data_IF_442792099989
#
_entry.id   IF_442792099989
#
_cell.length_a   1.000
_cell.length_b   1.000
_cell.length_c   1.000
_cell.angle_alpha   90.00
_cell.angle_beta   90.00
_cell.angle_gamma   90.00
#
_symmetry.space_group_name_H-M   'P 1'
#
loop_
_entity.id
_entity.type
_entity.pdbx_description
1 polymer ?
#
# COMPACT_ATOMS: atom_id res chain seq x y z
N UNK A 1 20.86 -12.72 0.09
CA UNK A 1 20.70 -11.24 0.31
C UNK A 1 19.98 -11.32 1.96
N UNK A 2 20.66 -10.43 2.90
CA UNK A 2 19.98 -10.56 4.28
C UNK A 2 18.71 -9.72 4.38
N UNK A 3 18.05 -9.88 5.12
CA UNK A 3 16.95 -8.88 6.15
C UNK A 3 17.38 -7.60 5.66
N UNK A 4 18.44 -6.96 6.34
CA UNK A 4 18.71 -5.76 6.46
C UNK A 4 18.68 -5.01 5.33
N UNK A 5 19.26 -5.89 3.71
CA UNK A 5 18.83 -5.38 2.93
C UNK A 5 18.21 -5.14 2.12
N UNK A 6 16.98 -6.05 2.60
CA UNK A 6 15.70 -6.03 1.69
C UNK A 6 14.50 -5.10 2.52
N UNK A 7 15.05 -4.72 3.91
CA UNK A 7 14.75 -3.45 4.72
C UNK A 7 14.97 -2.17 4.26
N UNK A 8 16.15 -2.11 3.73
CA UNK A 8 16.94 -0.70 3.07
C UNK A 8 16.19 -0.86 1.88
N UNK A 9 15.65 -1.51 1.12
CA UNK A 9 14.95 -1.40 -0.36
C UNK A 9 13.47 -1.26 -0.57
N UNK A 10 12.91 -1.64 0.71
CA UNK A 10 11.68 -1.44 0.55
C UNK A 10 11.44 -0.31 1.26
N UNK A 11 12.52 0.11 1.95
CA UNK A 11 12.17 1.75 2.79
C UNK A 11 12.32 2.83 1.99
N UNK A 12 13.92 2.47 0.69
CA UNK A 12 13.63 3.80 -0.48
C UNK A 12 12.41 3.24 -1.36
N UNK A 13 11.56 2.19 -2.14
CA UNK A 13 10.33 2.17 -2.47
C UNK A 13 9.61 2.57 -1.70
N UNK A 14 9.42 2.89 -0.61
CA UNK A 14 8.17 3.44 0.16
C UNK A 14 8.64 4.86 0.21
N UNK A 15 9.20 5.81 0.29
CA UNK A 15 9.99 6.86 -0.10
C UNK A 15 9.24 7.02 -1.41
N UNK A 16 9.96 6.71 -2.43
CA UNK A 16 9.18 7.13 -3.78
C UNK A 16 7.62 6.63 -4.24
N UNK A 17 7.00 5.75 -3.83
CA UNK A 17 6.18 5.26 -3.48
C UNK A 17 4.70 6.47 -3.05
N UNK A 18 5.79 6.96 -1.62
CA UNK A 18 4.73 8.14 -0.72
C UNK A 18 5.17 9.25 -1.85
N UNK A 19 6.09 9.74 -2.28
CA UNK A 19 6.20 11.12 -2.95
C UNK A 19 5.52 10.73 -4.45
N UNK A 20 5.96 10.07 -4.91
CA UNK A 20 4.84 9.59 -6.12
C UNK A 20 3.01 10.11 -5.70
N UNK A 21 2.45 9.34 -4.58
CA UNK A 21 0.94 9.75 -3.94
C UNK A 21 0.84 11.41 -3.86
N UNK A 22 1.98 11.94 -3.37
CA UNK A 22 1.65 13.25 -3.04
C UNK A 22 2.01 14.14 -4.07
N UNK A 23 3.06 13.98 -5.13
CA UNK A 23 2.95 14.75 -6.12
C UNK A 23 1.89 14.73 -7.26
N UNK A 24 0.86 13.56 -7.30
CA UNK A 24 0.14 13.16 -8.18
C UNK A 24 -1.39 13.02 -7.46
N UNK A 25 -1.15 14.09 -6.53
CA UNK A 25 -2.38 14.12 -5.41
C UNK A 25 -3.30 12.89 -5.30
N UNK A 26 -2.81 11.33 -4.94
CA UNK A 26 -3.14 10.07 -4.77
C UNK A 26 -2.78 9.77 -3.35
N UNK A 27 -2.39 10.86 -2.32
CA UNK A 27 -2.39 10.46 -1.05
C UNK A 27 -3.71 10.45 -0.46
N UNK A 28 -4.67 9.75 -0.29
CA UNK A 28 -6.13 10.09 0.24
C UNK A 28 -6.99 8.55 -0.04
N UNK A 29 -7.43 8.53 0.38
CA UNK A 29 -8.60 7.38 0.62
C UNK A 29 -9.47 7.98 0.82
N UNK A 30 -11.33 7.43 -0.04
CA UNK A 30 -12.60 7.96 0.19
C UNK A 30 -13.00 6.74 0.73
N UNK A 31 -13.60 6.58 1.77
CA UNK A 31 -14.47 5.67 2.53
C UNK A 31 -16.19 6.12 2.62
N UNK A 32 -16.91 5.26 2.46
CA UNK A 32 -17.99 5.65 2.93
C UNK A 32 -18.25 5.40 4.58
N UNK A 33 -19.01 6.23 5.02
CA UNK A 33 -19.56 6.64 6.63
C UNK A 33 -20.82 6.63 6.67
N UNK A 34 -21.33 5.95 7.58
CA UNK A 34 -22.81 6.01 8.00
C UNK A 34 -22.74 6.87 9.22
N UNK A 35 -23.34 7.99 8.44
CA UNK A 35 -23.84 9.38 9.15
C UNK A 35 -24.70 9.07 10.03
N UNK A 36 -25.37 9.05 11.45
CA UNK A 36 -26.47 9.29 12.46
C UNK A 36 -26.72 11.06 12.38
N UNK A 37 -27.86 11.18 12.01
CA UNK A 37 -28.46 12.78 12.15
C UNK A 37 -29.53 12.07 13.20
N UNK A 38 -29.78 13.22 14.07
CA UNK A 38 -30.81 13.15 15.22
C UNK A 38 -31.98 12.59 15.04
N UNK A 39 -32.37 13.05 13.81
CA UNK A 39 -34.02 12.48 13.29
C UNK A 39 -34.25 11.13 13.22
N UNK A 40 -33.16 9.87 13.41
CA UNK A 40 -32.89 8.88 12.97
C UNK A 40 -32.86 7.95 11.09
N UNK A 41 -32.01 9.20 10.56
CA UNK A 41 -32.11 8.85 8.97
C UNK A 41 -30.56 8.03 9.25
N UNK A 42 -29.96 7.15 8.99
CA UNK A 42 -28.65 7.25 8.05
C UNK A 42 -28.50 7.28 7.00
N UNK A 43 -27.57 8.01 6.60
CA UNK A 43 -27.33 8.46 5.22
C UNK A 43 -25.35 8.04 5.34
N UNK A 44 -25.27 7.44 4.02
CA UNK A 44 -23.66 7.23 3.38
C UNK A 44 -23.43 8.24 2.80
N UNK A 45 -22.42 9.23 3.74
CA UNK A 45 -21.56 10.41 3.51
C UNK A 45 -20.11 9.63 3.07
N UNK A 46 -19.37 9.80 1.42
CA UNK A 46 -17.98 9.89 1.52
C UNK A 46 -17.05 10.82 2.18
N UNK A 47 -16.37 9.79 2.90
CA UNK A 47 -15.17 10.94 3.74
C UNK A 47 -13.62 10.90 2.72
N UNK A 48 -12.95 11.57 2.72
CA UNK A 48 -11.85 11.95 2.52
C UNK A 48 -10.74 11.84 3.56
N UNK A 49 -9.76 10.28 3.53
CA UNK A 49 -9.03 10.76 4.46
C UNK A 49 -7.16 11.12 3.81
N UNK A 50 -6.15 11.55 4.48
CA UNK A 50 -5.36 11.90 3.61
C UNK A 50 -4.87 10.57 4.29
N UNK A 51 -3.59 9.76 3.32
CA UNK A 51 -2.65 8.92 3.60
C UNK A 51 -1.54 8.88 3.95
N UNK A 52 -0.77 8.47 4.46
CA UNK A 52 0.75 7.47 4.07
C UNK A 52 0.41 6.11 3.79
N UNK A 53 1.74 5.65 3.52
CA UNK A 53 2.11 4.71 3.19
C UNK A 53 2.85 4.08 4.29
N UNK A 54 3.00 3.17 5.62
CA UNK A 54 3.93 2.51 5.81
C UNK A 54 4.23 1.26 6.00
N UNK A 55 4.86 0.75 5.87
CA UNK A 55 5.78 -0.29 6.43
C UNK A 55 5.43 -1.32 7.69
N UNK A 56 5.17 -2.47 7.71
CA UNK A 56 5.36 -3.28 9.05
C UNK A 56 6.19 -4.33 8.83
N UNK A 57 6.66 -4.57 9.15
CA UNK A 57 7.61 -6.14 9.37
C UNK A 57 7.45 -6.90 10.33
N UNK A 58 6.96 -8.16 10.17
CA UNK A 58 6.54 -9.28 10.93
C UNK A 58 7.63 -11.07 10.43
N UNK A 59 8.63 -11.20 11.43
CA UNK A 59 9.25 -12.52 10.51
C UNK A 59 10.07 -12.45 9.17
N UNK A 60 9.31 -13.42 8.50
CA UNK A 60 9.63 -13.00 6.93
C UNK A 60 8.47 -12.62 5.81
N UNK A 61 7.39 -11.75 6.54
CA UNK A 61 6.73 -10.52 5.80
C UNK A 61 6.62 -9.24 6.17
N UNK A 62 6.84 -8.19 4.68
CA UNK A 62 6.98 -6.75 5.27
C UNK A 62 5.37 -6.67 4.83
N UNK A 63 4.61 -5.28 5.13
CA UNK A 63 3.52 -5.33 4.97
C UNK A 63 3.18 -4.07 4.77
N UNK A 64 3.19 -3.64 3.37
CA UNK A 64 3.33 -2.00 3.40
C UNK A 64 1.43 -1.53 3.72
N UNK A 65 0.83 -1.00 4.07
CA UNK A 65 -0.52 -0.17 4.46
C UNK A 65 -0.70 1.33 4.22
N UNK A 66 -1.69 1.85 3.91
CA UNK A 66 -1.97 3.16 4.22
C UNK A 66 -2.27 3.31 5.91
N UNK A 67 -2.03 4.56 6.32
CA UNK A 67 -2.46 4.96 7.60
C UNK A 67 -2.86 6.10 7.83
N UNK A 68 -3.55 6.96 8.54
CA UNK A 68 -3.96 8.27 8.51
C UNK A 68 -3.43 9.17 9.74
N UNK A 69 -2.67 9.88 9.29
CA UNK A 69 -1.42 10.09 10.54
C UNK A 69 -0.86 9.03 11.57
N UNK A 70 -1.40 9.12 12.78
CA UNK A 70 -1.12 8.26 13.50
C UNK A 70 -2.28 6.83 13.96
N UNK A 71 -2.90 7.17 13.42
CA UNK A 71 -4.06 6.23 13.45
C UNK A 71 -4.56 5.09 11.92
N UNK A 72 -4.10 4.01 12.78
CA UNK A 72 -4.28 2.81 11.51
C UNK A 72 -6.11 2.90 11.31
N UNK A 73 -6.33 2.86 10.49
CA UNK A 73 -8.09 2.45 9.65
C UNK A 73 -8.38 0.99 10.65
N UNK A 74 -9.30 0.88 11.06
CA UNK A 74 -9.97 -0.13 11.34
C UNK A 74 -9.80 -1.11 10.24
N UNK A 75 -10.70 -1.32 9.14
CA UNK A 75 -9.74 -1.81 7.93
C UNK A 75 -8.68 -1.33 7.34
N UNK A 76 -8.06 -2.05 7.53
CA UNK A 76 -6.40 -1.88 6.39
C UNK A 76 -6.82 -1.90 5.36
N UNK A 77 -5.87 -0.92 4.68
CA UNK A 77 -5.82 -0.58 2.88
C UNK A 77 -4.44 -1.26 2.55
N UNK A 78 -4.38 -2.20 2.39
CA UNK A 78 -3.42 -3.40 1.68
C UNK A 78 -2.64 -3.14 0.47
N UNK A 79 -1.73 -2.37 0.43
CA UNK A 79 -0.99 -1.88 -0.69
C UNK A 79 -0.45 -3.31 -1.48
N UNK A 80 0.93 -3.81 -0.68
CA UNK A 80 1.67 -4.56 -1.11
C UNK A 80 2.05 -5.79 0.53
N UNK A 81 2.12 -6.91 0.22
CA UNK A 81 2.57 -8.06 0.84
C UNK A 81 4.05 -8.13 -0.06
N UNK A 82 5.13 -8.59 0.96
CA UNK A 82 6.09 -9.51 0.60
C UNK A 82 6.47 -10.08 1.45
N UNK A 83 6.21 -11.63 0.80
CA UNK A 83 7.10 -12.74 1.88
C UNK A 83 8.04 -13.44 1.37
N UNK A 84 9.10 -13.57 2.31
CA UNK A 84 10.14 -14.77 1.74
C UNK A 84 9.44 -16.35 1.77
N UNK A 85 10.01 -17.20 0.91
CA UNK A 85 9.96 -18.33 1.30
C UNK A 85 11.27 -19.25 0.73
N UNK A 86 12.24 -19.54 1.36
CA UNK A 86 13.33 -19.70 1.19
C UNK A 86 14.38 -18.60 0.68
N UNK A 87 14.86 -18.93 -0.25
CA UNK A 87 15.43 -18.05 -1.32
C UNK A 87 14.84 -17.44 -2.14
N UNK A 88 13.38 -17.13 -2.55
CA UNK A 88 12.63 -16.69 -3.17
C UNK A 88 11.63 -15.54 -2.19
N UNK A 89 11.13 -14.19 -3.09
CA UNK A 89 9.81 -13.48 -2.58
C UNK A 89 8.84 -13.57 -3.26
N UNK A 90 7.66 -13.33 -2.45
CA UNK A 90 6.18 -13.29 -3.23
C UNK A 90 6.19 -11.89 -2.85
N UNK A 91 5.49 -11.31 -4.36
CA UNK A 91 4.66 -10.24 -3.85
C UNK A 91 2.86 -10.30 -4.33
N UNK A 92 2.04 -10.14 -3.26
CA UNK A 92 0.86 -10.17 -2.85
C UNK A 92 -0.34 -8.71 -2.72
N UNK A 93 -1.00 -8.42 -2.94
CA UNK A 93 -1.86 -7.62 -2.83
C UNK A 93 -2.56 -6.64 -3.79
N UNK A 94 -2.43 -5.21 -4.16
CA UNK A 94 -3.06 -4.54 -5.48
C UNK A 94 -2.20 -4.62 -6.53
N UNK A 95 -2.49 -5.20 -7.36
CA UNK A 95 -1.93 -5.17 -9.03
C UNK A 95 -0.69 -6.18 -8.75
N UNK A 96 -0.43 -6.99 -8.12
CA UNK A 96 0.34 -7.46 -7.82
C UNK A 96 0.42 -9.04 -8.79
N UNK A 97 -0.75 -9.15 -9.23
CA UNK A 97 -1.22 -10.36 -9.90
C UNK A 97 -0.14 -11.17 -11.09
N UNK A 98 0.37 -10.15 -11.78
CA UNK A 98 1.57 -10.08 -13.01
C UNK A 98 3.04 -10.71 -12.31
N UNK A 99 3.02 -10.72 -10.75
CA UNK A 99 4.27 -10.82 -10.24
C UNK A 99 3.81 -12.79 -9.37
N UNK A 100 4.82 -13.55 -10.22
CA UNK A 100 5.16 -14.82 -10.02
C UNK A 100 6.46 -14.75 -8.78
N UNK A 101 6.23 -15.68 -8.11
CA UNK A 101 7.63 -15.81 -6.93
C UNK A 101 9.09 -15.40 -8.13
N UNK A 102 10.17 -14.63 -7.70
CA UNK A 102 10.95 -14.47 -7.93
C UNK A 102 12.57 -14.59 -6.77
N UNK A 103 13.66 -14.39 -7.17
CA UNK A 103 14.79 -14.32 -6.38
C UNK A 103 14.74 -12.86 -6.10
N UNK A 104 15.62 -13.16 -4.28
CA UNK A 104 16.04 -11.56 -3.48
C UNK A 104 16.58 -10.89 -3.78
N UNK A 105 17.56 -11.48 -5.04
CA UNK A 105 18.26 -10.51 -6.29
C UNK A 105 17.52 -9.41 -6.91
N UNK A 106 16.08 -9.79 -7.55
CA UNK A 106 15.36 -9.35 -8.13
C UNK A 106 14.34 -8.20 -7.60
N UNK A 107 14.26 -7.99 -6.31
CA UNK A 107 13.62 -7.19 -5.55
C UNK A 107 13.74 -6.31 -5.86
N UNK A 108 14.39 -5.01 -5.95
CA UNK A 108 14.67 -3.72 -6.35
C UNK A 108 13.78 -3.58 -7.58
N UNK A 109 14.41 -4.25 -8.54
CA UNK A 109 13.74 -4.24 -10.09
C UNK A 109 12.35 -4.24 -10.41
N UNK A 110 11.36 -5.65 -9.52
CA UNK A 110 10.54 -6.17 -9.05
C UNK A 110 9.49 -4.78 -8.34
N UNK A 111 10.17 -4.44 -7.54
CA UNK A 111 9.31 -2.76 -7.05
C UNK A 111 9.44 -1.76 -7.95
N UNK A 112 10.73 -1.51 -8.83
CA UNK A 112 10.38 -0.45 -9.64
C UNK A 112 9.07 -0.65 -10.79
N UNK A 113 9.21 -1.93 -11.01
CA UNK A 113 8.09 -2.27 -12.24
C UNK A 113 6.71 -2.22 -11.36
N UNK A 114 6.80 -2.36 -10.12
CA UNK A 114 5.36 -2.50 -9.16
C UNK A 114 4.95 -0.96 -8.95
N UNK A 115 6.47 -0.11 -9.07
CA UNK A 115 5.80 1.52 -8.67
C UNK A 115 5.61 1.97 -10.15
N UNK A 116 6.30 1.83 -11.50
CA UNK A 116 5.69 2.45 -12.79
C UNK A 116 4.32 1.70 -13.15
N UNK A 117 3.96 0.64 -12.35
CA UNK A 117 2.27 0.05 -12.62
C UNK A 117 1.86 0.82 -11.99
N UNK A 118 1.81 1.22 -10.82
CA UNK A 118 1.10 1.97 -9.67
C UNK A 118 0.81 3.32 -10.27
N UNK A 119 2.28 4.26 -10.97
CA UNK A 119 1.73 5.25 -11.47
C UNK A 119 1.29 5.71 -12.75
N UNK A 120 0.95 4.09 -13.81
CA UNK A 120 0.18 4.29 -15.15
C UNK A 120 -1.17 3.66 -14.34
N UNK A 121 -1.47 3.41 -13.47
CA UNK A 121 -3.07 3.16 -12.88
C UNK A 121 -4.11 4.36 -12.82
N UNK A 122 -5.52 4.27 -13.47
CA UNK A 122 -6.31 5.43 -12.69
C UNK A 122 -6.25 6.30 -11.87
N UNK A 123 -6.78 7.36 -11.28
CA UNK A 123 -6.54 8.15 -10.60
C UNK A 123 -7.51 7.68 -9.07
N UNK A 124 -8.82 7.01 -9.68
CA UNK A 124 -9.87 6.76 -8.65
C UNK A 124 -9.66 4.79 -7.99
N UNK A 125 -9.29 4.31 -8.48
CA UNK A 125 -8.56 2.71 -8.46
C UNK A 125 -7.97 3.00 -7.16
N UNK A 126 -7.12 3.74 -6.30
CA UNK A 126 -6.44 3.64 -4.87
C UNK A 126 -7.24 4.22 -3.96
N UNK A 127 -8.50 4.98 -4.52
CA UNK A 127 -9.03 5.76 -3.55
C UNK A 127 -10.33 5.33 -3.57
N UNK A 128 -11.07 3.73 -4.22
CA UNK A 128 -12.22 3.56 -3.82
C UNK A 128 -12.31 1.97 -2.99
N UNK A 129 -12.50 1.86 -1.91
CA UNK A 129 -12.62 0.11 -1.11
C UNK A 129 -12.98 0.56 -0.15
#
# INVERSE_FOLDING_TARGET
MSNENIDKIINAFLKDFNEMCKTKKRDFLIREKIVNYESGTYSKKQVKYNVTYKVSRKKNTWVIEAINGFWFFKKKFLLLQITTKGEKLNFSGLYTHSFKDFEKSLLEDKLKIYLNTCKKIRHDAFVKS
#
